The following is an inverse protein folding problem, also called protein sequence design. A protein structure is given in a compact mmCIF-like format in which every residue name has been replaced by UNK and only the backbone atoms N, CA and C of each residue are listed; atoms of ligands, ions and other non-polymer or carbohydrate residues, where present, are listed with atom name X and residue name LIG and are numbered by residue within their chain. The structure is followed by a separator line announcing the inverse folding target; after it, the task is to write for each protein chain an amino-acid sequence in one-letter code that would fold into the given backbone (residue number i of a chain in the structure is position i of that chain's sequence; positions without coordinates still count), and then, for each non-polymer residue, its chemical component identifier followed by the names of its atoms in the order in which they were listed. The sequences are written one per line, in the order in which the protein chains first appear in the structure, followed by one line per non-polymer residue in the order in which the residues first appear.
data_IF_933581735636
#
_entry.id   IF_933581735636
#
_cell.length_a   1.000
_cell.length_b   1.000
_cell.length_c   1.000
_cell.angle_alpha   90.00
_cell.angle_beta   90.00
_cell.angle_gamma   90.00
#
_symmetry.space_group_name_H-M   'P 1'
#
loop_
_entity.id
_entity.type
_entity.pdbx_description
1 polymer ?
#
# COMPACT_ATOMS: atom_id res chain seq x y z
N UNK A 1 17.19 -6.47 11.93
CA UNK A 1 16.23 -6.54 11.65
C UNK A 1 15.11 -6.15 10.29
N UNK A 2 14.05 -6.81 10.40
CA UNK A 2 13.28 -6.93 9.03
C UNK A 2 12.11 -6.06 9.63
N UNK A 3 11.95 -4.76 8.78
CA UNK A 3 10.68 -4.52 9.10
C UNK A 3 9.73 -4.27 7.35
N UNK A 4 8.36 -4.15 7.42
CA UNK A 4 7.61 -4.35 6.13
C UNK A 4 7.11 -2.92 5.85
N UNK A 5 7.53 -2.30 4.16
CA UNK A 5 7.35 -1.43 3.75
C UNK A 5 5.82 -1.55 3.49
N UNK A 6 4.48 -1.12 3.57
CA UNK A 6 3.71 -0.78 2.91
C UNK A 6 3.61 0.06 1.44
N UNK A 7 3.48 -0.23 0.73
CA UNK A 7 3.39 0.42 -0.76
C UNK A 7 2.22 0.15 -1.18
N UNK A 8 1.64 1.69 -1.06
CA UNK A 8 0.49 1.94 -2.02
C UNK A 8 0.52 2.47 -2.94
N UNK A 9 -0.58 1.79 -3.88
CA UNK A 9 -0.41 2.51 -5.30
C UNK A 9 -2.04 3.32 -6.15
N UNK A 10 -1.77 3.81 -6.71
CA UNK A 10 -3.26 4.00 -7.70
C UNK A 10 -2.48 3.97 -9.40
N UNK A 11 -2.91 3.42 -9.87
CA UNK A 11 -3.06 3.12 -11.43
C UNK A 11 -1.51 3.36 -11.75
N UNK A 12 -0.46 2.06 -10.80
CA UNK A 12 0.73 1.81 -11.06
C UNK A 12 1.40 2.63 -11.03
N UNK A 13 1.05 3.95 -10.04
CA UNK A 13 1.97 4.62 -9.59
C UNK A 13 2.24 4.80 -7.64
N UNK A 14 3.24 5.16 -7.34
CA UNK A 14 3.39 4.94 -6.21
C UNK A 14 2.98 6.22 -5.02
N UNK A 15 1.79 6.17 -4.56
CA UNK A 15 1.08 6.94 -3.52
C UNK A 15 1.65 7.91 -2.67
N UNK A 16 1.87 6.04 -1.47
CA UNK A 16 2.73 6.17 -0.15
C UNK A 16 3.40 4.92 -0.04
N UNK A 17 4.52 5.26 0.27
CA UNK A 17 5.44 4.14 0.60
C UNK A 17 5.86 4.46 2.11
N UNK A 18 5.39 5.43 2.96
CA UNK A 18 5.93 5.73 4.89
C UNK A 18 5.43 4.87 5.47
N UNK A 19 4.52 4.05 5.52
CA UNK A 19 4.34 2.84 6.14
C UNK A 19 5.21 2.03 6.65
N UNK A 20 5.81 1.85 7.73
CA UNK A 20 6.58 0.76 8.15
C UNK A 20 6.03 -0.35 9.27
N UNK A 21 6.17 -1.52 9.26
CA UNK A 21 5.59 -2.12 10.14
C UNK A 21 6.78 -3.02 10.50
N UNK A 22 6.17 -3.73 11.91
CA UNK A 22 7.27 -4.40 12.19
C UNK A 22 6.51 -6.35 12.33
N UNK A 23 5.10 -5.99 11.77
CA UNK A 23 4.86 -7.58 11.83
C UNK A 23 4.05 -7.62 10.29
N UNK A 24 4.07 -8.61 9.17
CA UNK A 24 3.59 -8.56 8.33
C UNK A 24 2.30 -8.92 8.14
N UNK A 25 1.51 -9.77 9.36
CA UNK A 25 0.36 -9.37 9.53
C UNK A 25 -0.34 -8.05 9.85
N UNK A 26 0.00 -7.27 10.14
CA UNK A 26 -0.07 -5.71 10.67
C UNK A 26 -0.22 -5.27 9.30
N UNK A 27 0.85 -5.62 8.56
CA UNK A 27 1.20 -4.58 7.33
C UNK A 27 -0.05 -5.22 6.14
N UNK A 28 -0.62 -6.55 6.31
CA UNK A 28 -1.12 -7.26 5.13
C UNK A 28 -2.36 -6.50 5.87
N UNK A 29 -3.27 -6.51 6.52
CA UNK A 29 -4.11 -6.12 7.31
C UNK A 29 -4.59 -4.35 6.88
N UNK A 30 -3.45 -3.73 6.75
CA UNK A 30 -4.12 -2.60 6.34
C UNK A 30 -3.78 -2.17 4.43
N UNK A 31 -2.86 -3.17 3.81
CA UNK A 31 -3.11 -3.87 2.76
C UNK A 31 -4.02 -3.97 1.85
N UNK A 32 -5.14 -4.97 2.90
CA UNK A 32 -6.20 -5.21 2.69
C UNK A 32 -7.12 -4.38 2.63
N UNK A 33 -7.42 -3.41 3.58
CA UNK A 33 -8.14 -2.46 4.12
C UNK A 33 -8.25 -1.07 3.11
N UNK A 34 -6.90 -1.00 2.40
CA UNK A 34 -6.66 -0.33 1.76
C UNK A 34 -7.07 -0.20 -0.26
N UNK A 35 -6.60 -1.53 -0.17
CA UNK A 35 -8.06 -2.40 -1.37
C UNK A 35 -8.82 -2.33 -1.73
N UNK A 36 -9.55 -2.69 -0.34
CA UNK A 36 -11.14 -2.75 -0.13
C UNK A 36 -11.93 -1.56 -0.50
N UNK A 37 -11.35 -0.52 0.06
CA UNK A 37 -12.16 0.82 -0.56
C UNK A 37 -12.84 0.75 -1.58
N UNK A 38 -13.80 2.03 -2.01
CA UNK A 38 -14.11 2.01 -3.05
C UNK A 38 -13.27 2.43 -3.86
N UNK A 39 -13.91 2.59 -5.01
CA UNK A 39 -12.68 3.38 -6.09
C UNK A 39 -12.43 4.48 -5.83
N UNK A 40 -11.09 4.68 -5.96
CA UNK A 40 -10.75 6.20 -5.68
C UNK A 40 -10.41 6.95 -7.55
N UNK A 41 -11.16 8.25 -7.59
CA UNK A 41 -10.61 8.40 -9.10
C UNK A 41 -9.91 8.98 -9.57
N UNK A 42 -9.08 8.70 -10.36
CA UNK A 42 -7.51 9.12 -10.48
C UNK A 42 -7.91 10.79 -11.35
N UNK A 43 -6.91 11.38 -11.56
CA UNK A 43 -6.39 12.61 -12.37
C UNK A 43 -7.66 12.65 -13.66
N UNK A 44 -8.51 12.12 -14.12
CA UNK A 44 -9.23 12.15 -15.82
C UNK A 44 -10.52 11.66 -14.97
N UNK A 45 -10.68 11.42 -13.75
CA UNK A 45 -11.94 11.34 -13.16
C UNK A 45 -12.77 9.84 -13.28
N UNK A 46 -11.50 8.91 -13.89
CA UNK A 46 -11.90 7.30 -13.95
C UNK A 46 -11.74 6.83 -12.35
N UNK A 47 -12.45 5.98 -12.50
CA UNK A 47 -12.12 4.61 -11.22
C UNK A 47 -10.63 4.07 -11.40
N UNK A 48 -9.70 4.38 -10.84
CA UNK A 48 -7.99 4.02 -10.29
C UNK A 48 -7.98 2.69 -10.19
N UNK A 49 -7.12 1.66 -10.06
CA UNK A 49 -6.64 0.37 -9.99
C UNK A 49 -5.97 0.92 -8.58
N UNK A 50 -6.75 0.32 -7.19
CA UNK A 50 -6.23 0.37 -6.03
C UNK A 50 -4.83 -0.83 -6.12
N UNK A 51 -3.71 -0.37 -5.88
CA UNK A 51 -3.09 -1.74 -5.42
C UNK A 51 -2.13 -1.51 -3.93
N UNK A 52 -1.98 -2.53 -2.96
CA UNK A 52 -1.68 -2.52 -1.76
C UNK A 52 -0.25 -3.46 -1.54
N UNK A 53 1.14 -3.24 -1.41
CA UNK A 53 1.43 -4.42 -1.24
C UNK A 53 2.80 -4.55 0.23
N UNK A 54 3.19 -5.38 0.69
CA UNK A 54 4.12 -5.27 1.51
C UNK A 54 5.04 -5.46 1.13
N UNK A 55 6.22 -5.26 1.15
CA UNK A 55 8.28 -5.53 1.23
C UNK A 55 8.86 -5.18 2.32
N UNK A 56 9.15 -6.51 2.11
CA UNK A 56 10.37 -6.50 3.59
C UNK A 56 11.84 -5.62 3.33
N UNK A 57 11.94 -5.04 4.27
CA UNK A 57 13.16 -4.07 3.99
C UNK A 57 13.85 -4.36 5.16
N UNK A 58 15.05 -4.16 5.68
CA UNK A 58 15.86 -4.21 6.04
C UNK A 58 16.16 -2.85 6.88
N UNK A 59 15.71 -2.84 8.13
CA UNK A 59 16.35 -1.77 8.96
C UNK A 59 17.72 -1.86 9.37
N UNK A 60 18.45 -0.84 9.27
CA UNK A 60 19.49 -0.68 9.63
C UNK A 60 19.51 0.09 11.46
#
# INVERSE_FOLDING_TARGET
MIEFLLVFMIDDRVVDRTQRFKSVDRCLYFAERLTAQPNVPNKDGNPGVITAYCKPVKKN
#
